data_IF_360010206407
#
_entry.id   IF_360010206407
#
_cell.length_a   1.000
_cell.length_b   1.000
_cell.length_c   1.000
_cell.angle_alpha   90.00
_cell.angle_beta   90.00
_cell.angle_gamma   90.00
#
_symmetry.space_group_name_H-M   'P 1'
#
loop_
_entity.id
_entity.type
_entity.pdbx_description
1 polymer ?
#
# COMPACT_ATOMS: atom_id res chain seq x y z
N UNK A 1 -10.87 16.79 32.31
CA UNK A 1 -9.72 16.75 31.17
C UNK A 1 -10.88 16.61 29.77
N UNK A 2 -10.47 17.23 28.96
CA UNK A 2 -10.75 17.61 27.82
C UNK A 2 -11.05 16.63 26.86
N UNK A 3 -12.37 15.19 26.11
CA UNK A 3 -11.85 14.35 25.54
C UNK A 3 -11.28 14.92 24.24
N UNK A 4 -10.45 14.82 23.28
CA UNK A 4 -10.25 14.98 22.18
C UNK A 4 -11.13 14.42 21.19
N UNK A 5 -12.15 15.22 20.38
CA UNK A 5 -13.08 14.04 19.42
C UNK A 5 -12.26 13.93 18.29
N UNK A 6 -12.28 12.83 17.83
CA UNK A 6 -11.46 12.31 16.58
C UNK A 6 -12.44 13.30 14.96
N UNK A 7 -11.18 13.97 14.65
CA UNK A 7 -11.68 14.72 13.39
C UNK A 7 -11.79 13.54 12.00
N UNK A 8 -12.80 13.85 11.06
CA UNK A 8 -12.43 12.85 9.64
C UNK A 8 -12.12 14.06 8.75
N UNK A 9 -10.77 13.85 8.06
CA UNK A 9 -10.70 13.88 6.84
C UNK A 9 -10.98 13.18 5.38
N UNK A 10 -12.00 13.23 4.59
CA UNK A 10 -11.85 12.42 3.11
C UNK A 10 -11.11 12.46 2.19
N UNK A 11 -10.41 11.06 1.99
CA UNK A 11 -9.30 10.60 1.61
C UNK A 11 -10.34 9.81 -0.08
N UNK A 12 -9.35 9.41 -1.12
CA UNK A 12 -9.62 9.15 -1.92
C UNK A 12 -9.21 7.93 -2.24
N UNK A 13 -8.59 7.20 -1.57
CA UNK A 13 -7.63 5.96 -1.45
C UNK A 13 -8.98 4.34 -1.14
N UNK A 14 -8.80 3.91 -2.22
CA UNK A 14 -9.78 2.63 -2.29
C UNK A 14 -8.94 1.29 -1.36
N UNK A 15 -7.87 2.04 -1.15
CA UNK A 15 -7.13 0.81 -0.70
C UNK A 15 -5.69 1.53 -0.36
N UNK A 16 -4.72 0.65 0.19
CA UNK A 16 -3.31 1.23 0.85
C UNK A 16 -2.24 -0.18 0.41
N UNK A 17 -1.31 0.20 -0.25
CA UNK A 17 -0.24 -0.93 -0.20
C UNK A 17 0.80 -0.37 0.85
N UNK A 18 1.17 -1.35 1.74
CA UNK A 18 2.10 -1.07 2.74
C UNK A 18 3.26 -1.52 2.61
N UNK A 19 4.42 -1.11 2.62
CA UNK A 19 5.70 -1.78 1.81
C UNK A 19 6.88 -1.65 3.19
N UNK A 20 6.79 -2.76 3.49
CA UNK A 20 8.50 -3.04 4.61
C UNK A 20 9.89 -1.86 3.91
N UNK A 21 9.49 -0.94 4.91
CA UNK A 21 10.95 0.19 4.27
C UNK A 21 12.44 -0.88 5.34
N UNK A 22 12.38 -1.76 5.96
CA UNK A 22 13.45 -2.41 6.36
C UNK A 22 14.31 -3.13 5.70
N UNK A 23 12.98 -4.22 4.55
CA UNK A 23 13.63 -4.89 3.72
C UNK A 23 13.74 -3.93 2.44
N UNK A 24 13.44 -2.63 1.94
CA UNK A 24 13.64 -2.40 1.22
C UNK A 24 15.18 -1.35 1.32
N UNK A 25 15.54 -0.95 2.34
CA UNK A 25 16.88 -0.40 2.43
C UNK A 25 17.85 -1.67 2.43
N UNK A 26 17.56 -2.98 3.14
CA UNK A 26 18.38 -3.97 3.13
C UNK A 26 18.91 -4.12 1.28
N UNK A 27 17.85 -4.56 0.67
CA UNK A 27 17.72 -4.61 -0.81
C UNK A 27 18.84 -3.78 -1.25
N UNK A 28 18.39 -2.28 -0.83
CA UNK A 28 18.84 -1.08 -1.63
C UNK A 28 18.30 -0.41 -3.32
N UNK A 29 17.35 -0.98 -3.71
CA UNK A 29 16.93 -0.61 -4.55
C UNK A 29 15.98 -2.50 -5.40
N UNK A 30 16.44 -2.82 -6.41
CA UNK A 30 16.12 -4.05 -7.21
C UNK A 30 14.64 -3.87 -7.91
N UNK A 31 14.27 -2.99 -8.47
CA UNK A 31 13.20 -3.08 -8.76
C UNK A 31 13.32 -1.89 -10.41
N UNK A 32 12.36 -2.27 -11.07
CA UNK A 32 12.38 -1.32 -12.09
C UNK A 32 13.46 -1.87 -13.40
N UNK A 33 13.67 -1.53 -14.65
CA UNK A 33 14.24 -1.41 -16.14
C UNK A 33 15.47 -1.85 -15.50
N UNK A 34 16.50 -0.54 -14.68
CA UNK A 34 17.53 -1.09 -14.41
C UNK A 34 18.05 -1.52 -13.01
N UNK A 35 16.45 -2.34 -12.49
CA UNK A 35 16.90 -3.30 -11.00
C UNK A 35 17.54 -1.89 -9.87
N UNK A 36 17.40 -0.51 -9.74
CA UNK A 36 17.86 0.39 -9.19
C UNK A 36 16.94 0.93 -7.93
N UNK A 37 15.73 1.01 -8.70
CA UNK A 37 14.65 1.64 -8.40
C UNK A 37 13.88 0.88 -6.75
N UNK A 38 13.70 1.66 -5.74
CA UNK A 38 12.69 1.24 -4.78
C UNK A 38 11.82 0.68 -4.60
N UNK A 39 11.26 -0.25 -4.63
CA UNK A 39 9.32 -0.92 -4.54
C UNK A 39 8.63 0.37 -4.48
N UNK A 40 8.54 0.94 -3.37
CA UNK A 40 7.64 1.72 -2.90
C UNK A 40 7.74 2.69 -4.31
N UNK A 41 8.88 3.46 -4.73
CA UNK A 41 9.12 4.67 -6.03
C UNK A 41 8.04 3.90 -6.84
N UNK A 42 8.50 2.80 -7.30
CA UNK A 42 8.22 2.04 -8.70
C UNK A 42 6.61 2.07 -8.67
N UNK A 43 6.09 1.32 -7.60
CA UNK A 43 4.81 1.45 -7.05
C UNK A 43 3.80 3.26 -7.76
N UNK A 44 4.23 3.74 -7.57
CA UNK A 44 4.07 5.07 -6.98
C UNK A 44 4.09 5.70 -8.55
N UNK A 45 4.81 5.24 -9.61
CA UNK A 45 5.30 5.89 -11.02
C UNK A 45 4.19 5.00 -11.57
N UNK A 46 4.13 3.38 -11.09
CA UNK A 46 2.91 2.56 -12.16
C UNK A 46 1.96 2.36 -11.79
N UNK A 47 1.21 3.04 -10.71
CA UNK A 47 0.21 3.41 -10.39
C UNK A 47 -0.59 4.73 -10.71
N UNK A 48 0.47 5.70 -10.76
CA UNK A 48 -0.03 6.97 -11.84
C UNK A 48 -0.46 8.16 -10.40
N UNK A 49 0.09 7.31 -9.14
CA UNK A 49 -0.64 8.36 -8.42
C UNK A 49 -0.08 9.70 -7.94
N UNK A 50 -1.20 10.48 -7.63
CA UNK A 50 -1.60 12.13 -7.44
C UNK A 50 -0.72 12.03 -6.03
N UNK A 51 -0.40 13.54 -5.28
CA UNK A 51 0.18 13.27 -3.98
C UNK A 51 -0.78 13.46 -2.82
N UNK A 52 -0.82 12.13 -2.13
CA UNK A 52 -1.66 12.08 -1.19
C UNK A 52 -2.55 11.54 -0.94
N UNK A 53 -3.43 11.85 0.01
CA UNK A 53 -5.00 11.43 -0.08
C UNK A 53 -6.09 11.88 -0.95
N UNK A 54 -5.33 12.25 -2.15
CA UNK A 54 -6.30 12.46 -3.80
C UNK A 54 -6.33 11.16 -4.23
N UNK A 55 -4.81 10.22 -4.25
CA UNK A 55 -5.15 9.28 -5.53
C UNK A 55 -6.09 8.06 -4.96
N UNK A 56 -5.99 7.30 -5.83
CA UNK A 56 -7.14 6.30 -5.47
C UNK A 56 -6.88 5.21 -4.47
N UNK A 57 -5.07 5.34 -4.77
CA UNK A 57 -4.27 3.98 -4.01
C UNK A 57 -3.35 5.13 -2.96
N UNK A 58 -3.26 4.38 -1.91
CA UNK A 58 -1.90 4.81 -0.95
C UNK A 58 -0.59 3.92 -0.83
N UNK A 59 -0.01 4.55 -1.38
CA UNK A 59 1.66 3.30 -1.33
C UNK A 59 2.53 4.01 -0.47
N UNK A 60 2.61 3.05 1.00
CA UNK A 60 2.87 3.72 2.13
C UNK A 60 4.21 3.07 2.56
N UNK A 61 5.30 3.50 2.93
CA UNK A 61 6.68 3.03 3.17
C UNK A 61 6.50 2.58 4.93
N UNK A 62 6.57 1.52 5.31
CA UNK A 62 5.78 1.29 6.87
C UNK A 62 7.13 1.01 7.40
N UNK A 63 7.26 0.69 9.14
CA UNK A 63 8.47 0.22 9.07
C UNK A 63 8.33 -1.24 9.50
N UNK A 64 9.55 -1.98 9.99
CA UNK A 64 10.21 -3.07 9.81
C UNK A 64 8.72 -3.87 10.09
N UNK A 65 8.38 -5.07 9.95
CA UNK A 65 7.40 -5.84 9.82
C UNK A 65 7.55 -7.66 10.45
N UNK A 66 9.02 -7.19 10.81
CA UNK A 66 9.45 -8.80 11.35
C UNK A 66 9.77 -10.01 10.40
N UNK A 67 9.39 -10.06 8.92
CA UNK A 67 9.81 -10.73 8.38
C UNK A 67 10.94 -10.29 7.39
N UNK A 68 11.80 -10.93 7.36
CA UNK A 68 13.34 -10.54 6.44
C UNK A 68 13.67 -11.53 5.59
N UNK A 69 12.76 -11.63 4.03
CA UNK A 69 13.25 -12.83 3.33
C UNK A 69 14.57 -12.02 2.70
N UNK A 70 15.33 -12.88 2.34
CA UNK A 70 16.50 -12.93 1.01
C UNK A 70 15.58 -12.36 -0.31
N UNK A 71 16.69 -11.39 -0.86
CA UNK A 71 16.44 -10.71 -2.16
C UNK A 71 15.15 -10.90 -2.04
N UNK A 72 14.11 -9.82 -1.19
CA UNK A 72 12.65 -9.60 -1.65
C UNK A 72 12.34 -8.58 -0.27
N UNK A 73 11.45 -7.80 -0.73
CA UNK A 73 10.75 -6.78 -0.08
C UNK A 73 9.23 -7.45 0.32
N UNK A 74 8.75 -7.33 1.73
CA UNK A 74 7.68 -7.60 1.90
C UNK A 74 6.12 -6.50 1.65
N UNK A 75 5.66 -7.02 0.47
CA UNK A 75 4.61 -5.88 0.76
C UNK A 75 2.64 -6.57 1.13
N UNK A 76 1.89 -5.57 1.57
CA UNK A 76 0.95 -5.80 1.96
C UNK A 76 -0.33 -4.81 1.51
N UNK A 77 -1.48 -5.73 0.84
CA UNK A 77 -2.25 -5.05 0.35
C UNK A 77 -3.38 -4.49 1.83
N UNK A 78 -3.53 -3.25 2.33
CA UNK A 78 -4.29 -3.24 3.35
C UNK A 78 -6.09 -3.24 3.06
N UNK A 79 -6.71 -3.44 1.57
CA UNK A 79 -7.49 -4.69 1.82
C UNK A 79 -7.91 -5.97 1.59
N UNK A 80 -6.54 -6.56 1.99
CA UNK A 80 -6.06 -8.54 1.91
C UNK A 80 -5.19 -7.86 3.17
N UNK A 81 -5.36 -7.63 4.31
CA UNK A 81 -4.42 -7.60 5.60
C UNK A 81 -3.87 -9.24 5.71
N UNK A 82 -4.73 -10.76 5.44
CA UNK A 82 -4.34 -11.81 5.59
C UNK A 82 -3.11 -11.88 4.52
N UNK A 83 -3.19 -11.69 3.65
CA UNK A 83 -2.01 -12.00 2.62
C UNK A 83 -0.96 -11.09 2.49
N UNK A 84 0.00 -11.99 2.74
CA UNK A 84 1.94 -10.68 2.77
C UNK A 84 2.18 -11.44 1.20
N UNK A 85 2.63 -10.72 0.58
CA UNK A 85 3.22 -10.75 -1.08
C UNK A 85 4.79 -10.63 -0.37
N UNK A 86 5.88 -11.22 -0.97
CA UNK A 86 7.37 -11.61 -1.16
C UNK A 86 7.71 -10.79 -2.41
N UNK A 87 7.99 -9.69 -2.12
CA UNK A 87 8.55 -9.25 -3.63
C UNK A 87 9.53 -9.49 -4.17
N UNK A 88 10.30 -10.47 -5.29
CA UNK A 88 11.68 -10.68 -5.07
C UNK A 88 12.18 -9.62 -5.91
N UNK A 89 13.63 -9.45 -5.85
CA UNK A 89 14.37 -8.61 -6.75
C UNK A 89 13.90 -9.13 -8.18
N UNK A 90 14.07 -7.47 -9.02
CA UNK A 90 13.83 -8.38 -10.69
C UNK A 90 12.31 -8.42 -10.73
N UNK A 91 11.64 -8.46 -9.93
CA UNK A 91 10.11 -8.44 -10.00
C UNK A 91 9.56 -7.68 -11.06
N UNK A 92 8.82 -8.22 -12.12
CA UNK A 92 8.09 -7.25 -13.50
C UNK A 92 7.16 -6.59 -12.77
N UNK A 93 7.01 -5.33 -12.87
CA UNK A 93 6.63 -4.11 -12.76
C UNK A 93 4.48 -4.42 -13.08
N UNK A 94 4.24 -4.77 -13.95
CA UNK A 94 3.42 -5.06 -14.27
C UNK A 94 2.39 -6.47 -13.81
N UNK A 95 3.47 -7.56 -13.44
CA UNK A 95 3.31 -8.65 -12.57
C UNK A 95 2.67 -8.23 -11.15
N UNK A 96 3.11 -7.19 -10.64
CA UNK A 96 3.26 -6.28 -9.08
C UNK A 96 1.86 -5.81 -8.94
N UNK A 97 1.95 -5.32 -10.14
CA UNK A 97 0.25 -4.26 -10.06
C UNK A 97 -0.68 -4.95 -10.56
N UNK A 98 -0.48 -6.35 -11.38
CA UNK A 98 -2.10 -7.27 -11.12
C UNK A 98 -1.79 -7.96 -10.39
N UNK A 99 -1.08 -8.48 -9.55
CA UNK A 99 -1.47 -8.80 -8.28
C UNK A 99 -2.15 -7.78 -7.48
N UNK A 100 -1.68 -6.84 -7.22
CA UNK A 100 -2.81 -5.83 -6.67
C UNK A 100 -4.49 -5.35 -7.51
N UNK A 101 -3.93 -6.03 -8.28
CA UNK A 101 -5.72 -5.72 -8.80
C UNK A 101 -6.23 -6.69 -9.28
N UNK A 102 -6.16 -8.06 -9.73
CA UNK A 102 -7.04 -9.06 -9.65
C UNK A 102 -7.98 -9.44 -8.20
N UNK A 103 -7.35 -8.87 -7.23
CA UNK A 103 -8.35 -8.84 -6.14
C UNK A 103 -8.57 -7.83 -5.93
N UNK A 104 -9.16 -6.77 -6.22
CA UNK A 104 -10.27 -5.86 -6.40
C UNK A 104 -11.66 -6.32 -6.23
N UNK A 105 -11.82 -7.19 -6.89
CA UNK A 105 -13.34 -7.69 -7.32
C UNK A 105 -14.09 -7.68 -6.01
N UNK A 106 -14.13 -7.56 -4.99
CA UNK A 106 -14.77 -7.23 -3.51
C UNK A 106 -15.21 -5.70 -3.72
N UNK A 107 -16.50 -5.40 -3.63
CA UNK A 107 -16.54 -4.12 -4.03
C UNK A 107 -16.51 -3.31 -2.39
N UNK A 108 -16.56 -2.14 -2.58
CA UNK A 108 -16.06 -1.48 -1.05
C UNK A 108 -16.96 -1.80 -0.49
N UNK A 109 -17.17 -1.39 0.67
CA UNK A 109 -18.38 -1.29 1.96
C UNK A 109 -18.61 0.10 1.26
N UNK A 110 -20.16 0.38 1.01
CA UNK A 110 -20.40 1.65 1.19
C UNK A 110 -20.14 2.55 2.22
N UNK A 111 -19.55 3.59 2.20
CA UNK A 111 -19.65 4.61 3.65
C UNK A 111 -20.36 4.55 4.68
N UNK A 112 -20.57 4.38 5.76
CA UNK A 112 -21.67 3.54 6.97
C UNK A 112 -22.47 5.14 6.76
N UNK A 113 -24.16 4.93 6.90
CA UNK A 113 -24.67 6.34 6.34
C UNK A 113 -24.35 7.44 7.42
N UNK A 114 -24.31 8.64 7.05
CA UNK A 114 -24.21 9.85 7.98
C UNK A 114 -25.31 9.75 9.38
N UNK A 115 -24.35 9.42 10.00
CA UNK A 115 -25.21 8.70 11.30
C UNK A 115 -26.07 9.47 11.82
N UNK A 116 -27.61 8.93 11.59
CA UNK A 116 -28.66 9.80 12.24
C UNK A 116 -28.41 10.22 13.58
N UNK A 117 -29.19 11.18 13.96
CA UNK A 117 -28.76 12.00 15.61
C UNK A 117 -29.41 10.89 16.65
N UNK A 118 -28.35 10.66 17.50
CA UNK A 118 -28.81 9.62 18.57
C UNK A 118 -29.56 10.21 19.22
N UNK A 119 -30.54 9.59 20.01
CA UNK A 119 -32.04 9.64 20.63
C UNK A 119 -31.39 10.94 21.99
#
# INVERSE_FOLDING_TARGET
METGVIRVLASRWQGSVLVCGKCSKKLDGGFGEKGRTPLVKLLRQALGLKKGRKADRGVVEIKCLGVCPKNAVVMIDGARPDRWMLVPVGADTDEIVATLTEHRDVPSPSPPPASLPLP
#
